data_IF_292110627075
#
_entry.id   IF_292110627075
#
_cell.length_a   1.000
_cell.length_b   1.000
_cell.length_c   1.000
_cell.angle_alpha   90.00
_cell.angle_beta   90.00
_cell.angle_gamma   90.00
#
_symmetry.space_group_name_H-M   'P 1'
#
loop_
_entity.id
_entity.type
_entity.pdbx_description
1 polymer ?
2 non-polymer ?
3 non-polymer ?
4 water ?
#
# COMPACT_ATOMS: atom_id res chain seq x y z
N UNK A 121 7.98 -39.45 23.52
CA UNK A 121 8.25 -38.36 24.44
C UNK A 121 8.47 -37.06 23.68
N UNK A 122 9.43 -37.07 22.76
CA UNK A 122 9.73 -35.89 21.96
C UNK A 122 8.60 -35.56 20.99
N UNK A 123 7.76 -36.53 20.66
CA UNK A 123 6.64 -36.28 19.74
C UNK A 123 5.65 -35.30 20.38
N UNK A 124 5.28 -35.56 21.63
CA UNK A 124 4.38 -34.63 22.33
C UNK A 124 5.12 -33.36 22.74
N UNK A 125 6.40 -33.49 23.11
CA UNK A 125 7.23 -32.36 23.49
C UNK A 125 7.71 -31.55 22.28
N UNK A 126 7.18 -31.83 21.09
CA UNK A 126 7.44 -30.98 19.92
C UNK A 126 6.73 -29.65 20.02
N UNK A 127 5.98 -29.42 21.11
CA UNK A 127 5.35 -28.12 21.31
C UNK A 127 6.37 -27.00 21.43
N UNK A 128 7.66 -27.34 21.59
CA UNK A 128 8.71 -26.33 21.54
C UNK A 128 8.73 -25.66 20.17
N UNK A 129 8.46 -26.44 19.12
CA UNK A 129 8.39 -25.87 17.77
C UNK A 129 7.22 -24.90 17.64
N UNK A 130 6.07 -25.26 18.23
CA UNK A 130 4.93 -24.35 18.20
C UNK A 130 5.16 -23.14 19.12
N UNK A 131 5.75 -23.39 20.30
CA UNK A 131 6.08 -22.29 21.19
C UNK A 131 7.14 -21.37 20.63
N UNK A 132 8.00 -21.89 19.75
CA UNK A 132 9.01 -21.04 19.12
C UNK A 132 8.42 -20.05 18.14
N UNK A 133 7.30 -20.41 17.51
CA UNK A 133 6.63 -19.47 16.62
C UNK A 133 5.91 -18.38 17.42
N UNK A 134 5.26 -18.76 18.52
CA UNK A 134 4.64 -17.78 19.40
C UNK A 134 5.66 -16.79 19.94
N UNK A 135 6.91 -17.23 20.09
CA UNK A 135 7.96 -16.31 20.56
C UNK A 135 8.30 -15.29 19.49
N UNK A 136 8.35 -15.71 18.22
CA UNK A 136 8.66 -14.77 17.15
C UNK A 136 7.53 -13.76 16.94
N UNK A 137 6.28 -14.21 17.09
CA UNK A 137 5.15 -13.28 17.01
C UNK A 137 5.20 -12.29 18.17
N UNK A 138 5.53 -12.77 19.37
CA UNK A 138 5.59 -11.89 20.54
C UNK A 138 6.65 -10.80 20.37
N UNK A 139 7.81 -11.17 19.82
CA UNK A 139 8.88 -10.19 19.64
C UNK A 139 8.51 -9.17 18.58
N UNK A 140 7.80 -9.58 17.53
CA UNK A 140 7.38 -8.65 16.50
C UNK A 140 6.24 -7.76 17.00
N UNK A 141 5.23 -8.36 17.65
CA UNK A 141 4.10 -7.58 18.15
C UNK A 141 4.54 -6.57 19.18
N UNK A 142 5.56 -6.88 19.99
CA UNK A 142 6.07 -5.91 20.94
C UNK A 142 6.78 -4.77 20.23
N UNK A 143 7.48 -5.06 19.13
CA UNK A 143 8.12 -4.00 18.36
C UNK A 143 7.09 -3.13 17.65
N UNK A 144 5.93 -3.69 17.31
CA UNK A 144 4.84 -2.91 16.74
C UNK A 144 4.09 -2.09 17.78
N UNK A 145 4.42 -2.23 19.06
CA UNK A 145 3.76 -1.51 20.16
C UNK A 145 2.28 -1.86 20.22
N UNK A 146 1.97 -3.14 20.03
CA UNK A 146 0.60 -3.64 20.12
C UNK A 146 0.32 -4.35 21.43
N UNK A 147 1.32 -4.49 22.30
CA UNK A 147 1.09 -4.90 23.67
C UNK A 147 0.88 -6.39 23.90
N UNK A 148 0.92 -7.21 22.85
CA UNK A 148 0.79 -8.66 22.98
C UNK A 148 -0.52 -9.04 23.67
N UNK A 149 -1.59 -8.31 23.36
CA UNK A 149 -2.90 -8.60 23.92
C UNK A 149 -3.68 -9.60 23.07
N UNK A 150 -3.76 -9.35 21.75
CA UNK A 150 -4.41 -10.30 20.86
C UNK A 150 -3.62 -11.59 20.72
N UNK A 151 -2.33 -11.58 21.06
CA UNK A 151 -1.52 -12.78 20.93
C UNK A 151 -1.83 -13.79 22.02
N UNK A 152 -1.93 -13.34 23.27
CA UNK A 152 -2.19 -14.26 24.38
C UNK A 152 -3.51 -15.01 24.20
N UNK A 153 -4.49 -14.38 23.56
CA UNK A 153 -5.75 -15.07 23.30
C UNK A 153 -5.61 -16.07 22.16
N UNK A 154 -4.83 -15.71 21.13
CA UNK A 154 -4.66 -16.62 19.99
C UNK A 154 -3.98 -17.92 20.40
N UNK A 155 -3.10 -17.87 21.39
CA UNK A 155 -2.43 -19.08 21.84
C UNK A 155 -3.42 -20.05 22.44
N UNK A 156 -4.38 -19.53 23.24
CA UNK A 156 -5.35 -20.41 23.88
C UNK A 156 -6.32 -21.00 22.86
N UNK A 157 -6.79 -20.19 21.92
CA UNK A 157 -7.72 -20.70 20.91
C UNK A 157 -7.03 -21.71 20.00
N UNK A 158 -5.73 -21.54 19.75
CA UNK A 158 -5.01 -22.50 18.91
C UNK A 158 -4.98 -23.88 19.56
N UNK A 159 -4.82 -23.93 20.88
CA UNK A 159 -4.82 -25.22 21.58
C UNK A 159 -6.22 -25.84 21.56
N UNK A 160 -7.24 -25.05 21.87
CA UNK A 160 -8.61 -25.55 21.82
C UNK A 160 -9.00 -25.99 20.41
N UNK A 161 -8.42 -25.35 19.39
CA UNK A 161 -8.61 -25.83 18.02
C UNK A 161 -7.92 -27.17 17.82
N UNK A 162 -6.72 -27.34 18.41
CA UNK A 162 -6.04 -28.63 18.35
C UNK A 162 -6.78 -29.68 19.18
N UNK A 163 -7.43 -29.25 20.27
CA UNK A 163 -8.25 -30.18 21.04
C UNK A 163 -9.47 -30.63 20.26
N UNK A 164 -10.15 -29.70 19.58
CA UNK A 164 -11.31 -30.06 18.78
C UNK A 164 -10.92 -30.87 17.55
N UNK A 165 -9.74 -30.60 16.98
CA UNK A 165 -9.31 -31.34 15.80
C UNK A 165 -8.97 -32.78 16.14
N UNK A 166 -8.36 -33.01 17.31
CA UNK A 166 -8.06 -34.37 17.73
C UNK A 166 -9.34 -35.17 17.96
N UNK A 167 -10.36 -34.55 18.53
CA UNK A 167 -11.64 -35.23 18.71
C UNK A 167 -12.31 -35.49 17.36
N UNK A 168 -12.16 -34.56 16.41
CA UNK A 168 -12.71 -34.77 15.08
C UNK A 168 -12.01 -35.91 14.33
N UNK A 169 -10.81 -36.29 14.76
CA UNK A 169 -10.10 -37.42 14.19
C UNK A 169 -10.56 -38.75 14.76
N UNK A 170 -11.71 -38.78 15.45
CA UNK A 170 -12.31 -40.04 15.90
C UNK A 170 -12.87 -40.74 14.67
N UNK A 171 -11.97 -41.46 13.98
CA UNK A 171 -12.31 -42.03 12.67
C UNK A 171 -13.43 -43.05 12.78
N UNK A 172 -13.44 -43.85 13.85
CA UNK A 172 -14.43 -44.91 14.04
C UNK A 172 -14.51 -45.82 12.82
N UNK A 173 -13.35 -46.18 12.28
CA UNK A 173 -13.25 -46.99 11.08
C UNK A 173 -13.53 -48.47 11.31
N UNK A 174 -13.97 -48.84 12.51
CA UNK A 174 -14.29 -50.22 12.82
C UNK A 174 -15.30 -50.31 13.96
N UNK A 201 -21.79 -51.84 16.88
CA UNK A 201 -23.13 -51.46 17.33
C UNK A 201 -23.12 -50.08 17.99
N UNK A 202 -22.06 -49.32 17.77
CA UNK A 202 -21.92 -47.99 18.34
C UNK A 202 -22.61 -46.98 17.42
N UNK A 203 -23.63 -46.32 17.95
CA UNK A 203 -24.38 -45.31 17.20
C UNK A 203 -23.79 -43.91 17.40
N UNK A 204 -22.47 -43.79 17.26
CA UNK A 204 -21.77 -42.54 17.45
C UNK A 204 -21.91 -41.59 16.26
N UNK A 205 -22.72 -41.95 15.26
CA UNK A 205 -22.89 -41.10 14.08
C UNK A 205 -23.60 -39.79 14.39
N UNK A 206 -24.07 -39.59 15.62
CA UNK A 206 -24.64 -38.31 16.03
C UNK A 206 -23.62 -37.39 16.66
N UNK A 207 -22.57 -37.94 17.26
CA UNK A 207 -21.49 -37.12 17.79
C UNK A 207 -20.56 -36.57 16.72
N UNK A 208 -20.60 -37.13 15.51
CA UNK A 208 -19.74 -36.63 14.44
C UNK A 208 -20.17 -35.27 13.94
N UNK A 209 -21.46 -35.00 13.67
CA UNK A 209 -21.83 -33.62 13.29
C UNK A 209 -21.63 -32.62 14.41
N UNK A 210 -21.71 -33.06 15.67
CA UNK A 210 -21.50 -32.13 16.78
C UNK A 210 -20.05 -31.72 16.88
N UNK A 211 -19.12 -32.60 16.51
CA UNK A 211 -17.70 -32.26 16.58
C UNK A 211 -17.29 -31.39 15.38
N UNK A 212 -17.92 -31.57 14.24
CA UNK A 212 -17.53 -30.82 13.05
C UNK A 212 -17.98 -29.36 13.15
N UNK A 213 -19.25 -29.14 13.49
CA UNK A 213 -19.77 -27.78 13.56
C UNK A 213 -19.14 -27.00 14.72
N UNK A 214 -18.88 -27.68 15.84
CA UNK A 214 -18.25 -27.00 16.97
C UNK A 214 -16.80 -26.66 16.68
N UNK A 215 -16.11 -27.47 15.89
CA UNK A 215 -14.74 -27.17 15.52
C UNK A 215 -14.68 -25.99 14.56
N UNK A 216 -15.67 -25.88 13.66
CA UNK A 216 -15.70 -24.75 12.75
C UNK A 216 -16.04 -23.45 13.46
N UNK A 217 -16.82 -23.53 14.54
CA UNK A 217 -17.11 -22.33 15.33
C UNK A 217 -15.84 -21.77 15.98
N UNK A 218 -14.90 -22.65 16.35
CA UNK A 218 -13.62 -22.23 16.88
C UNK A 218 -12.57 -22.04 15.79
N UNK A 219 -12.76 -22.66 14.62
CA UNK A 219 -11.82 -22.45 13.52
C UNK A 219 -11.96 -21.04 12.94
N UNK A 220 -13.19 -20.52 12.88
CA UNK A 220 -13.39 -19.15 12.41
C UNK A 220 -12.95 -18.13 13.46
N UNK A 221 -13.15 -18.45 14.75
CA UNK A 221 -12.70 -17.55 15.80
C UNK A 221 -11.18 -17.50 15.85
N UNK A 222 -10.52 -18.63 15.57
CA UNK A 222 -9.06 -18.66 15.55
C UNK A 222 -8.51 -17.93 14.33
N UNK A 223 -9.15 -18.12 13.17
CA UNK A 223 -8.69 -17.44 11.96
C UNK A 223 -9.00 -15.95 12.00
N UNK A 224 -10.05 -15.55 12.73
CA UNK A 224 -10.34 -14.13 12.88
C UNK A 224 -9.28 -13.41 13.71
N UNK A 225 -8.55 -14.14 14.57
CA UNK A 225 -7.49 -13.53 15.34
C UNK A 225 -6.16 -13.48 14.58
N UNK A 226 -5.91 -14.49 13.74
CA UNK A 226 -4.68 -14.52 12.96
C UNK A 226 -4.59 -13.37 11.97
N UNK A 227 -5.72 -12.75 11.62
CA UNK A 227 -5.69 -11.57 10.76
C UNK A 227 -5.33 -10.30 11.52
N UNK A 228 -5.73 -10.22 12.79
CA UNK A 228 -5.41 -9.04 13.61
C UNK A 228 -3.95 -9.01 14.01
N UNK A 229 -3.24 -10.13 13.90
CA UNK A 229 -1.82 -10.18 14.22
C UNK A 229 -1.02 -9.65 13.04
N UNK A 230 -0.11 -8.72 13.29
CA UNK A 230 0.70 -8.15 12.24
C UNK A 230 1.82 -9.08 11.80
N UNK A 231 2.28 -8.83 10.57
CA UNK A 231 3.35 -9.64 9.99
C UNK A 231 4.64 -9.49 10.80
N UNK A 232 5.45 -10.54 10.80
CA UNK A 232 6.70 -10.53 11.57
C UNK A 232 7.68 -9.57 10.92
N UNK A 233 8.19 -8.63 11.70
CA UNK A 233 9.13 -7.63 11.19
C UNK A 233 10.50 -8.25 10.95
N UNK A 234 11.24 -7.63 10.04
CA UNK A 234 12.60 -8.07 9.75
C UNK A 234 13.57 -7.48 10.77
N UNK A 235 14.73 -8.12 10.98
CA UNK A 235 15.61 -7.69 12.07
C UNK A 235 16.18 -6.29 11.91
N UNK A 236 16.32 -5.79 10.68
CA UNK A 236 16.89 -4.47 10.46
C UNK A 236 15.83 -3.37 10.41
N UNK A 237 14.68 -3.58 11.04
CA UNK A 237 13.62 -2.58 11.12
C UNK A 237 13.87 -1.70 12.34
N UNK A 238 13.79 -0.38 12.22
CA UNK A 238 13.97 0.49 13.39
C UNK A 238 12.87 0.26 14.41
N UNK A 239 13.28 0.05 15.67
CA UNK A 239 12.36 -0.23 16.76
C UNK A 239 12.05 1.10 17.44
N UNK A 240 10.92 1.69 17.09
CA UNK A 240 10.47 2.95 17.68
C UNK A 240 9.00 3.13 17.38
N UNK A 241 8.33 3.92 18.22
CA UNK A 241 6.91 4.18 18.08
C UNK A 241 6.60 5.57 17.51
N UNK A 242 7.62 6.36 17.21
CA UNK A 242 7.42 7.68 16.62
C UNK A 242 8.07 7.72 15.25
N UNK A 243 7.47 8.50 14.35
CA UNK A 243 8.02 8.65 13.01
C UNK A 243 9.24 9.56 12.99
N UNK A 244 9.46 10.34 14.05
CA UNK A 244 10.65 11.17 14.15
C UNK A 244 11.92 10.35 14.29
N UNK A 245 11.82 9.04 14.53
CA UNK A 245 12.96 8.14 14.57
C UNK A 245 13.09 7.31 13.29
N UNK A 246 12.50 7.76 12.18
CA UNK A 246 12.67 7.08 10.92
C UNK A 246 14.14 7.12 10.49
N UNK A 247 14.68 5.96 10.14
CA UNK A 247 16.09 5.83 9.82
C UNK A 247 16.36 6.31 8.39
N UNK A 248 17.14 7.37 8.26
CA UNK A 248 17.53 7.86 6.94
C UNK A 248 18.65 6.99 6.39
N UNK A 249 18.37 6.31 5.28
CA UNK A 249 19.36 5.41 4.70
C UNK A 249 20.34 6.17 3.80
N UNK A 250 19.82 6.87 2.80
CA UNK A 250 20.66 7.60 1.86
C UNK A 250 19.93 8.83 1.36
N UNK A 251 20.69 9.80 0.87
CA UNK A 251 20.16 11.06 0.38
C UNK A 251 20.80 11.40 -0.96
N UNK A 252 19.99 11.87 -1.89
CA UNK A 252 20.46 12.23 -3.22
C UNK A 252 19.98 13.63 -3.58
N UNK A 253 20.84 14.39 -4.25
CA UNK A 253 20.46 15.70 -4.76
C UNK A 253 20.66 16.83 -3.77
N UNK A 254 21.07 17.99 -4.28
CA UNK A 254 21.26 19.18 -3.46
C UNK A 254 19.95 19.96 -3.38
N UNK A 255 19.71 20.58 -2.23
CA UNK A 255 18.45 21.29 -2.01
C UNK A 255 18.47 22.60 -2.79
N UNK A 256 17.41 22.93 -3.54
CA UNK A 256 17.39 24.18 -4.31
C UNK A 256 17.47 25.43 -3.44
N UNK A 257 17.56 26.60 -4.07
CA UNK A 257 17.68 27.87 -3.37
C UNK A 257 16.35 28.59 -3.24
N UNK A 258 15.23 27.93 -3.55
CA UNK A 258 13.93 28.58 -3.45
C UNK A 258 13.51 28.70 -1.99
N UNK A 259 13.19 29.93 -1.58
CA UNK A 259 12.75 30.22 -0.22
C UNK A 259 11.29 30.65 -0.29
N UNK A 260 10.37 29.70 -0.12
CA UNK A 260 8.95 29.95 -0.32
C UNK A 260 8.48 31.00 0.68
N UNK A 261 7.95 32.11 0.15
CA UNK A 261 7.44 33.19 1.00
C UNK A 261 6.17 33.82 0.44
N UNK A 262 5.59 33.27 -0.61
CA UNK A 262 4.38 33.81 -1.20
C UNK A 262 4.59 34.71 -2.40
N UNK A 263 5.87 34.97 -2.79
CA UNK A 263 6.26 35.79 -3.92
C UNK A 263 6.39 34.91 -5.18
N UNK A 264 6.15 35.48 -6.37
CA UNK A 264 6.16 34.65 -7.59
C UNK A 264 7.46 33.87 -7.81
N UNK A 265 8.58 34.33 -7.26
CA UNK A 265 9.82 33.58 -7.38
C UNK A 265 9.87 32.34 -6.49
N UNK A 266 9.01 32.26 -5.49
CA UNK A 266 9.01 31.13 -4.56
C UNK A 266 7.62 31.01 -3.95
N UNK A 267 6.85 30.05 -4.45
CA UNK A 267 5.46 29.86 -4.05
C UNK A 267 5.25 28.41 -3.60
N UNK A 268 4.07 28.18 -3.04
CA UNK A 268 3.62 26.82 -2.76
C UNK A 268 3.01 26.20 -4.02
N UNK A 269 2.92 24.87 -4.02
CA UNK A 269 2.47 24.17 -5.22
C UNK A 269 1.06 24.57 -5.61
N UNK A 270 0.18 24.77 -4.63
CA UNK A 270 -1.19 25.20 -4.94
C UNK A 270 -1.22 26.61 -5.51
N UNK A 271 -0.29 27.48 -5.07
CA UNK A 271 -0.27 28.85 -5.57
C UNK A 271 0.24 28.91 -7.00
N UNK A 272 1.19 28.04 -7.36
CA UNK A 272 1.69 28.02 -8.74
C UNK A 272 0.65 27.43 -9.68
N UNK A 273 0.07 26.28 -9.30
CA UNK A 273 -0.88 25.60 -10.18
C UNK A 273 -2.16 26.41 -10.35
N UNK A 274 -2.60 27.12 -9.31
CA UNK A 274 -3.79 27.95 -9.46
C UNK A 274 -3.52 29.17 -10.33
N UNK A 275 -2.27 29.65 -10.36
CA UNK A 275 -1.88 30.74 -11.24
C UNK A 275 -1.53 30.26 -12.64
N UNK A 276 -1.58 28.95 -12.89
CA UNK A 276 -1.32 28.39 -14.21
C UNK A 276 -2.56 27.74 -14.81
N UNK A 277 -3.71 27.88 -14.17
CA UNK A 277 -4.91 27.21 -14.64
C UNK A 277 -4.79 25.71 -14.66
N UNK A 278 -4.08 25.12 -13.69
CA UNK A 278 -3.91 23.68 -13.65
C UNK A 278 -5.15 22.99 -13.10
N UNK A 279 -5.68 23.49 -11.98
CA UNK A 279 -6.80 22.82 -11.32
C UNK A 279 -7.83 23.87 -10.93
N UNK A 280 -9.02 23.36 -10.59
CA UNK A 280 -10.13 24.19 -10.12
C UNK A 280 -10.72 23.49 -8.90
N UNK A 281 -10.48 24.04 -7.71
CA UNK A 281 -11.01 23.44 -6.49
C UNK A 281 -12.29 24.12 -6.00
N UNK A 282 -12.54 25.37 -6.40
CA UNK A 282 -13.80 26.02 -6.02
C UNK A 282 -14.98 25.27 -6.63
N UNK A 283 -14.93 25.04 -7.94
CA UNK A 283 -16.01 24.33 -8.60
C UNK A 283 -15.90 22.82 -8.40
N UNK A 284 -14.70 22.31 -8.15
CA UNK A 284 -14.55 20.88 -7.89
C UNK A 284 -15.13 20.48 -6.54
N UNK A 285 -14.96 21.34 -5.54
CA UNK A 285 -15.55 21.09 -4.23
C UNK A 285 -17.06 21.28 -4.23
N UNK A 286 -17.58 22.11 -5.13
CA UNK A 286 -19.02 22.29 -5.23
C UNK A 286 -19.71 21.03 -5.74
N UNK A 287 -19.02 20.25 -6.56
CA UNK A 287 -19.59 19.06 -7.17
C UNK A 287 -19.31 17.77 -6.42
N UNK A 288 -18.14 17.65 -5.78
CA UNK A 288 -17.74 16.39 -5.15
C UNK A 288 -17.46 16.53 -3.65
N UNK A 289 -17.69 17.71 -3.07
CA UNK A 289 -17.37 17.91 -1.68
C UNK A 289 -15.92 18.33 -1.47
N UNK A 290 -15.53 18.40 -0.19
CA UNK A 290 -14.19 18.81 0.17
C UNK A 290 -13.15 17.97 -0.57
N UNK A 291 -12.05 18.63 -0.96
CA UNK A 291 -10.91 18.11 -1.72
C UNK A 291 -11.22 17.85 -3.19
N UNK A 292 -12.45 18.12 -3.65
CA UNK A 292 -12.77 17.91 -5.05
C UNK A 292 -12.07 18.93 -5.94
N UNK A 293 -11.76 18.50 -7.16
CA UNK A 293 -11.03 19.36 -8.09
C UNK A 293 -11.22 18.87 -9.52
N UNK A 294 -11.04 19.80 -10.45
CA UNK A 294 -10.87 19.49 -11.87
C UNK A 294 -9.39 19.62 -12.22
N UNK A 295 -8.96 18.86 -13.22
CA UNK A 295 -7.69 19.10 -13.88
C UNK A 295 -7.95 19.91 -15.15
N UNK A 296 -7.05 20.83 -15.46
CA UNK A 296 -7.28 21.76 -16.58
C UNK A 296 -5.98 22.04 -17.29
N UNK A 297 -6.08 22.26 -18.61
CA UNK A 297 -5.00 22.73 -19.49
C UNK A 297 -3.77 21.85 -19.28
N UNK A 298 -2.58 22.42 -19.08
CA UNK A 298 -1.36 21.66 -18.92
C UNK A 298 -1.35 20.83 -17.64
N UNK A 299 -2.30 21.05 -16.73
CA UNK A 299 -2.49 20.09 -15.66
C UNK A 299 -2.81 18.71 -16.19
N UNK A 300 -3.70 18.64 -17.18
CA UNK A 300 -4.01 17.36 -17.82
C UNK A 300 -2.85 16.91 -18.71
N UNK A 301 -2.19 17.85 -19.38
CA UNK A 301 -1.12 17.50 -20.30
C UNK A 301 0.08 16.94 -19.55
N UNK A 302 0.47 17.60 -18.46
CA UNK A 302 1.57 17.09 -17.65
C UNK A 302 1.18 15.79 -16.96
N UNK A 303 -0.09 15.67 -16.54
CA UNK A 303 -0.55 14.42 -15.93
C UNK A 303 -0.47 13.26 -16.91
N UNK A 304 -0.86 13.50 -18.17
CA UNK A 304 -0.77 12.45 -19.18
C UNK A 304 0.67 12.16 -19.53
N UNK A 305 1.49 13.20 -19.67
CA UNK A 305 2.90 13.00 -19.98
C UNK A 305 3.60 12.22 -18.87
N UNK A 306 3.36 12.59 -17.61
CA UNK A 306 4.02 11.91 -16.50
C UNK A 306 3.57 10.45 -16.40
N UNK A 307 2.34 10.15 -16.81
CA UNK A 307 1.86 8.76 -16.79
C UNK A 307 2.55 7.93 -17.85
N UNK A 308 2.69 8.46 -19.06
CA UNK A 308 3.36 7.73 -20.13
C UNK A 308 4.83 7.48 -19.77
N UNK A 309 5.52 8.51 -19.28
CA UNK A 309 6.91 8.33 -18.88
C UNK A 309 7.05 7.38 -17.71
N UNK A 310 6.05 7.32 -16.83
CA UNK A 310 6.13 6.39 -15.70
C UNK A 310 5.88 4.95 -16.16
N UNK A 311 4.81 4.72 -16.93
CA UNK A 311 4.54 3.38 -17.42
C UNK A 311 5.67 2.88 -18.31
N UNK A 312 6.15 3.71 -19.24
CA UNK A 312 7.27 3.32 -20.07
C UNK A 312 8.54 3.04 -19.27
N UNK A 313 8.72 3.74 -18.15
CA UNK A 313 9.88 3.50 -17.31
C UNK A 313 9.94 2.06 -16.82
N UNK A 314 8.79 1.51 -16.39
CA UNK A 314 8.76 0.14 -15.90
C UNK A 314 8.77 -0.87 -17.04
N UNK A 315 8.06 -0.60 -18.13
CA UNK A 315 8.02 -1.52 -19.26
C UNK A 315 9.41 -1.74 -19.85
N UNK A 316 10.25 -0.70 -19.86
CA UNK A 316 11.62 -0.85 -20.33
C UNK A 316 12.46 -1.74 -19.42
N UNK A 317 12.04 -1.93 -18.17
CA UNK A 317 12.71 -2.82 -17.24
C UNK A 317 12.07 -4.20 -17.18
N UNK A 318 11.21 -4.53 -18.14
CA UNK A 318 10.59 -5.83 -18.20
C UNK A 318 9.33 -6.00 -17.38
N UNK A 319 8.73 -4.93 -16.91
CA UNK A 319 7.50 -5.02 -16.13
C UNK A 319 6.30 -5.28 -17.03
N UNK A 320 5.27 -5.88 -16.45
CA UNK A 320 4.06 -6.25 -17.17
C UNK A 320 2.97 -5.23 -16.90
N UNK A 321 2.53 -4.53 -17.94
CA UNK A 321 1.53 -3.48 -17.78
C UNK A 321 0.17 -4.08 -17.46
N UNK A 322 -0.55 -3.45 -16.53
CA UNK A 322 -1.85 -3.96 -16.13
C UNK A 322 -2.71 -2.85 -15.55
N UNK A 323 -3.96 -2.75 -16.03
CA UNK A 323 -4.95 -1.83 -15.47
C UNK A 323 -6.06 -2.62 -14.83
N UNK A 324 -6.28 -2.49 -13.52
CA UNK A 324 -7.19 -3.39 -12.82
C UNK A 324 -8.59 -2.81 -12.73
N UNK A 325 -9.55 -3.57 -12.23
CA UNK A 325 -10.85 -2.99 -11.89
C UNK A 325 -10.71 -1.99 -10.76
N UNK A 326 -11.53 -0.95 -10.80
CA UNK A 326 -11.44 0.11 -9.80
C UNK A 326 -12.27 -0.16 -8.57
N UNK A 327 -13.11 -1.19 -8.55
CA UNK A 327 -13.75 -1.63 -7.32
C UNK A 327 -13.68 -3.14 -7.20
N UNK A 328 -13.77 -3.62 -5.96
CA UNK A 328 -13.67 -5.03 -5.64
C UNK A 328 -14.81 -5.43 -4.71
N UNK A 329 -15.10 -6.73 -4.67
CA UNK A 329 -16.13 -7.26 -3.80
C UNK A 329 -15.61 -7.42 -2.37
N UNK A 330 -16.55 -7.58 -1.45
CA UNK A 330 -16.24 -7.56 -0.01
C UNK A 330 -15.24 -8.65 0.36
N UNK A 331 -15.52 -9.89 -0.04
CA UNK A 331 -14.66 -11.00 0.38
C UNK A 331 -13.25 -10.88 -0.16
N UNK A 332 -13.09 -10.35 -1.37
CA UNK A 332 -11.75 -10.18 -1.94
C UNK A 332 -11.04 -8.97 -1.35
N UNK A 333 -11.74 -7.85 -1.21
CA UNK A 333 -11.13 -6.66 -0.62
C UNK A 333 -10.73 -6.90 0.83
N UNK A 334 -11.50 -7.71 1.55
CA UNK A 334 -11.18 -7.98 2.95
C UNK A 334 -9.87 -8.73 3.12
N UNK A 335 -9.52 -9.58 2.16
CA UNK A 335 -8.27 -10.33 2.23
C UNK A 335 -7.07 -9.54 1.70
N UNK A 336 -7.30 -8.39 1.06
CA UNK A 336 -6.22 -7.58 0.50
C UNK A 336 -5.94 -6.32 1.29
N UNK A 337 -6.92 -5.79 2.01
CA UNK A 337 -6.78 -4.54 2.74
C UNK A 337 -6.89 -4.77 4.24
N UNK A 338 -6.20 -3.93 5.00
CA UNK A 338 -6.26 -4.00 6.46
C UNK A 338 -7.64 -3.56 6.94
N UNK A 339 -7.92 -3.84 8.22
CA UNK A 339 -9.20 -3.43 8.80
C UNK A 339 -9.34 -1.92 8.81
N UNK A 340 -8.25 -1.20 9.13
CA UNK A 340 -8.31 0.26 9.18
C UNK A 340 -8.60 0.88 7.82
N UNK A 341 -8.32 0.17 6.73
CA UNK A 341 -8.62 0.69 5.40
C UNK A 341 -10.12 0.86 5.19
N UNK A 342 -10.94 -0.02 5.77
CA UNK A 342 -12.38 0.08 5.56
C UNK A 342 -12.98 1.27 6.30
N UNK A 343 -12.45 1.61 7.48
CA UNK A 343 -12.98 2.72 8.26
C UNK A 343 -12.42 4.06 7.82
N UNK A 344 -11.18 4.10 7.34
CA UNK A 344 -10.52 5.37 7.04
C UNK A 344 -10.44 5.69 5.56
N UNK A 345 -10.35 4.69 4.69
CA UNK A 345 -9.93 4.91 3.31
C UNK A 345 -10.97 4.52 2.26
N UNK A 346 -11.51 3.31 2.35
CA UNK A 346 -12.24 2.71 1.22
C UNK A 346 -13.65 3.25 1.12
N UNK A 347 -14.01 3.77 -0.05
CA UNK A 347 -15.40 4.10 -0.35
C UNK A 347 -16.20 2.82 -0.53
N UNK A 348 -17.42 2.81 0.02
CA UNK A 348 -18.28 1.63 0.04
C UNK A 348 -19.46 1.86 -0.90
N UNK A 349 -19.65 0.94 -1.84
CA UNK A 349 -20.81 0.97 -2.72
C UNK A 349 -21.69 -0.22 -2.37
N UNK A 350 -22.66 -0.05 -1.46
CA UNK A 350 -23.51 -1.17 -1.07
C UNK A 350 -24.55 -1.49 -2.13
N UNK A 351 -25.04 -2.73 -2.06
CA UNK A 351 -26.08 -3.17 -2.98
C UNK A 351 -27.40 -2.49 -2.67
N UNK A 352 -28.24 -2.37 -3.69
CA UNK A 352 -29.52 -1.71 -3.52
C UNK A 352 -30.43 -2.51 -2.58
N UNK A 353 -31.23 -1.78 -1.80
CA UNK A 353 -32.17 -2.37 -0.84
C UNK A 353 -31.45 -3.23 0.19
N UNK A 354 -30.21 -2.89 0.52
CA UNK A 354 -29.45 -3.56 1.56
C UNK A 354 -29.37 -2.74 2.84
N UNK A 355 -30.12 -1.63 2.92
CA UNK A 355 -30.16 -0.77 4.09
C UNK A 355 -28.79 -0.21 4.44
N UNK A 356 -27.92 -0.06 3.44
CA UNK A 356 -26.58 0.45 3.64
C UNK A 356 -25.62 -0.47 4.36
N UNK A 357 -26.04 -1.69 4.69
CA UNK A 357 -25.17 -2.61 5.39
C UNK A 357 -24.18 -3.24 4.42
N UNK A 358 -23.14 -3.85 4.99
CA UNK A 358 -22.06 -4.45 4.19
C UNK A 358 -22.46 -5.90 3.95
N UNK A 359 -23.10 -6.16 2.81
CA UNK A 359 -23.46 -7.51 2.41
C UNK A 359 -22.33 -8.11 1.57
N UNK A 360 -22.53 -9.35 1.13
CA UNK A 360 -21.51 -10.03 0.34
C UNK A 360 -21.38 -9.44 -1.07
N UNK A 361 -22.40 -8.74 -1.55
CA UNK A 361 -22.34 -8.09 -2.86
C UNK A 361 -21.88 -6.64 -2.77
N UNK A 362 -21.41 -6.19 -1.61
CA UNK A 362 -20.92 -4.84 -1.48
C UNK A 362 -19.64 -4.65 -2.28
N UNK A 363 -19.49 -3.46 -2.87
CA UNK A 363 -18.32 -3.10 -3.63
C UNK A 363 -17.54 -2.00 -2.91
N UNK A 364 -16.22 -2.03 -3.07
CA UNK A 364 -15.33 -1.04 -2.48
C UNK A 364 -14.38 -0.53 -3.56
N UNK A 365 -14.32 0.79 -3.73
CA UNK A 365 -13.39 1.38 -4.68
C UNK A 365 -11.95 1.19 -4.20
N UNK A 366 -11.06 0.93 -5.15
CA UNK A 366 -9.67 0.61 -4.79
C UNK A 366 -8.96 1.87 -4.32
N UNK A 367 -8.16 1.72 -3.25
CA UNK A 367 -7.30 2.79 -2.80
C UNK A 367 -5.96 2.81 -3.52
N UNK A 368 -5.62 1.72 -4.20
CA UNK A 368 -4.37 1.57 -4.93
C UNK A 368 -4.53 0.33 -5.81
N UNK A 369 -3.73 0.28 -6.88
CA UNK A 369 -3.76 -0.91 -7.71
C UNK A 369 -3.12 -2.12 -7.02
N UNK A 370 -2.45 -1.91 -5.89
CA UNK A 370 -1.93 -3.02 -5.10
C UNK A 370 -3.05 -3.97 -4.69
N UNK A 371 -4.22 -3.43 -4.34
CA UNK A 371 -5.30 -4.27 -3.82
C UNK A 371 -5.87 -5.21 -4.88
N UNK A 372 -6.24 -4.76 -6.08
CA UNK A 372 -6.74 -5.73 -7.07
C UNK A 372 -5.65 -6.62 -7.65
N UNK A 373 -4.41 -6.16 -7.70
CA UNK A 373 -3.34 -7.01 -8.24
C UNK A 373 -2.95 -8.10 -7.24
N UNK A 374 -3.00 -7.79 -5.94
CA UNK A 374 -2.77 -8.82 -4.94
C UNK A 374 -3.90 -9.85 -4.96
N UNK A 375 -5.15 -9.38 -4.93
CA UNK A 375 -6.29 -10.31 -4.97
C UNK A 375 -6.38 -11.05 -6.29
N UNK A 376 -5.66 -10.59 -7.31
CA UNK A 376 -5.66 -11.26 -8.61
C UNK A 376 -5.06 -12.66 -8.54
N UNK A 377 -4.21 -12.92 -7.55
CA UNK A 377 -3.57 -14.22 -7.38
C UNK A 377 -4.35 -15.12 -6.42
N UNK A 378 -5.64 -14.89 -6.26
CA UNK A 378 -6.46 -15.69 -5.35
C UNK A 378 -6.56 -17.12 -5.86
N UNK A 379 -6.20 -18.07 -5.00
CA UNK A 379 -6.25 -19.51 -5.32
C UNK A 379 -5.45 -19.80 -6.59
N UNK A 380 -4.25 -19.24 -6.67
CA UNK A 380 -3.36 -19.40 -7.81
C UNK A 380 -2.05 -20.02 -7.31
N UNK A 381 -1.61 -21.08 -7.98
CA UNK A 381 -0.37 -21.76 -7.67
C UNK A 381 0.67 -21.41 -8.73
N UNK A 382 1.88 -21.07 -8.29
CA UNK A 382 2.95 -20.68 -9.19
C UNK A 382 4.20 -21.51 -8.89
N UNK A 383 4.94 -21.84 -9.94
CA UNK A 383 6.16 -22.63 -9.82
C UNK A 383 7.38 -21.72 -9.88
N UNK A 384 8.52 -22.27 -9.45
CA UNK A 384 9.77 -21.50 -9.41
C UNK A 384 10.21 -21.05 -10.80
N UNK A 385 9.76 -21.72 -11.86
CA UNK A 385 10.09 -21.31 -13.21
C UNK A 385 9.17 -20.21 -13.73
N UNK A 386 7.99 -20.05 -13.14
CA UNK A 386 7.06 -19.01 -13.57
C UNK A 386 7.49 -17.63 -13.10
N UNK A 387 7.89 -17.53 -11.85
CA UNK A 387 8.23 -16.27 -11.20
C UNK A 387 9.74 -16.06 -11.22
N UNK A 388 10.22 -14.84 -10.88
CA UNK A 388 9.55 -13.61 -10.42
C UNK A 388 8.69 -12.92 -11.47
N UNK A 389 7.57 -12.35 -11.03
CA UNK A 389 6.66 -11.60 -11.87
C UNK A 389 6.68 -10.14 -11.40
N UNK A 390 6.90 -9.22 -12.34
CA UNK A 390 6.93 -7.80 -12.04
C UNK A 390 5.79 -7.12 -12.79
N UNK A 391 4.86 -6.54 -12.04
CA UNK A 391 3.69 -5.89 -12.61
C UNK A 391 3.86 -4.37 -12.62
N UNK A 392 3.48 -3.76 -13.73
CA UNK A 392 3.43 -2.30 -13.87
C UNK A 392 1.96 -1.88 -13.85
N UNK A 393 1.46 -1.57 -12.66
CA UNK A 393 0.06 -1.23 -12.49
C UNK A 393 -0.19 0.27 -12.65
N UNK A 394 -1.32 0.59 -13.27
CA UNK A 394 -1.77 1.97 -13.42
C UNK A 394 -3.27 2.01 -13.21
N UNK A 395 -3.75 2.97 -12.43
CA UNK A 395 -5.16 3.08 -12.10
C UNK A 395 -5.40 4.43 -11.42
N UNK A 396 -6.68 4.77 -11.31
CA UNK A 396 -7.11 5.84 -10.42
C UNK A 396 -7.31 5.26 -9.02
N UNK A 397 -7.06 6.08 -8.01
CA UNK A 397 -7.11 5.65 -6.62
C UNK A 397 -8.11 6.50 -5.84
N UNK A 398 -9.00 5.84 -5.11
CA UNK A 398 -10.02 6.50 -4.33
C UNK A 398 -9.74 6.28 -2.84
N UNK A 399 -9.68 7.38 -2.09
CA UNK A 399 -9.35 7.33 -0.67
C UNK A 399 -10.19 8.36 0.07
N UNK A 400 -10.83 7.94 1.17
CA UNK A 400 -11.67 8.85 1.92
C UNK A 400 -10.86 9.86 2.73
N UNK A 401 -9.63 9.52 3.12
CA UNK A 401 -8.79 10.38 3.95
C UNK A 401 -9.53 10.84 5.21
N UNK A 402 -10.25 9.91 5.84
CA UNK A 402 -11.07 10.26 7.00
C UNK A 402 -10.21 10.57 8.21
N UNK A 403 -9.00 10.05 8.29
CA UNK A 403 -8.08 10.37 9.36
C UNK A 403 -7.20 11.56 9.12
N UNK A 404 -7.18 12.08 7.89
CA UNK A 404 -6.40 13.26 7.54
C UNK A 404 -7.27 14.52 7.47
N UNK A 405 -8.19 14.66 8.41
CA UNK A 405 -9.13 15.76 8.37
C UNK A 405 -8.41 17.09 8.60
N UNK A 406 -8.55 18.00 7.64
CA UNK A 406 -7.90 19.30 7.72
C UNK A 406 -6.46 19.33 7.27
N UNK A 407 -5.77 18.19 7.27
CA UNK A 407 -4.37 18.15 6.87
C UNK A 407 -4.26 18.16 5.36
N UNK A 408 -3.48 19.12 4.83
CA UNK A 408 -3.15 19.23 3.40
C UNK A 408 -4.42 19.26 2.54
N UNK A 409 -5.10 20.39 2.59
CA UNK A 409 -6.35 20.57 1.87
C UNK A 409 -6.27 21.58 0.73
N UNK A 410 -5.12 22.21 0.52
CA UNK A 410 -4.93 23.16 -0.57
C UNK A 410 -4.23 22.47 -1.73
N UNK A 411 -4.75 22.66 -2.94
CA UNK A 411 -4.16 22.05 -4.10
C UNK A 411 -4.46 20.56 -4.18
N UNK A 412 -3.59 19.85 -4.90
CA UNK A 412 -3.79 18.44 -5.16
C UNK A 412 -2.68 17.60 -4.53
N UNK A 413 -2.30 17.94 -3.30
CA UNK A 413 -1.30 17.14 -2.58
C UNK A 413 -1.95 15.93 -1.90
N UNK A 414 -3.11 16.14 -1.29
CA UNK A 414 -3.87 15.07 -0.64
C UNK A 414 -5.31 15.21 -1.08
N UNK A 415 -5.79 14.23 -1.86
CA UNK A 415 -7.09 14.30 -2.51
C UNK A 415 -7.77 12.93 -2.40
N UNK A 416 -9.06 12.91 -2.74
CA UNK A 416 -9.83 11.67 -2.71
C UNK A 416 -9.63 10.83 -3.96
N UNK A 417 -9.19 11.44 -5.06
CA UNK A 417 -9.10 10.76 -6.35
C UNK A 417 -7.80 11.18 -7.02
N UNK A 418 -6.95 10.20 -7.34
CA UNK A 418 -5.68 10.48 -8.00
C UNK A 418 -5.23 9.25 -8.76
N UNK A 419 -4.30 9.46 -9.70
CA UNK A 419 -3.68 8.39 -10.47
C UNK A 419 -2.32 8.02 -9.87
N UNK A 420 -1.91 6.78 -10.12
CA UNK A 420 -0.65 6.28 -9.58
C UNK A 420 -0.17 5.11 -10.43
N UNK A 421 1.10 5.15 -10.81
CA UNK A 421 1.77 4.03 -11.47
C UNK A 421 2.50 3.23 -10.41
N UNK A 422 2.21 1.93 -10.34
CA UNK A 422 2.55 1.10 -9.19
C UNK A 422 3.46 -0.06 -9.60
N UNK A 423 4.39 -0.40 -8.71
CA UNK A 423 5.17 -1.63 -8.80
C UNK A 423 4.52 -2.70 -7.93
N UNK A 424 4.29 -3.88 -8.51
CA UNK A 424 3.86 -5.04 -7.73
C UNK A 424 4.62 -6.25 -8.22
N UNK A 425 5.28 -6.95 -7.31
CA UNK A 425 6.15 -8.07 -7.64
C UNK A 425 5.78 -9.30 -6.84
N UNK A 426 5.86 -10.46 -7.49
CA UNK A 426 5.65 -11.76 -6.86
C UNK A 426 6.96 -12.53 -7.00
N UNK A 427 7.58 -12.86 -5.87
CA UNK A 427 8.90 -13.47 -5.85
C UNK A 427 8.90 -14.71 -4.95
N UNK A 428 9.97 -15.49 -5.07
CA UNK A 428 10.23 -16.55 -4.11
C UNK A 428 10.52 -15.94 -2.74
N UNK A 429 10.29 -16.71 -1.67
CA UNK A 429 10.73 -16.23 -0.36
C UNK A 429 12.22 -15.95 -0.29
N UNK A 430 13.02 -16.63 -1.11
CA UNK A 430 14.46 -16.40 -1.12
C UNK A 430 14.82 -15.09 -1.81
N UNK A 431 14.05 -14.70 -2.82
CA UNK A 431 14.33 -13.51 -3.62
C UNK A 431 13.63 -12.27 -3.12
N UNK A 432 12.90 -12.36 -2.00
CA UNK A 432 12.06 -11.24 -1.55
C UNK A 432 12.90 -10.02 -1.21
N UNK A 433 13.97 -10.21 -0.42
CA UNK A 433 14.75 -9.07 0.03
C UNK A 433 15.56 -8.46 -1.12
N UNK A 434 16.06 -9.30 -2.04
CA UNK A 434 16.80 -8.78 -3.18
C UNK A 434 15.89 -7.96 -4.09
N UNK A 435 14.66 -8.41 -4.29
CA UNK A 435 13.74 -7.67 -5.15
C UNK A 435 13.26 -6.39 -4.46
N UNK A 436 13.14 -6.41 -3.14
CA UNK A 436 12.72 -5.21 -2.42
C UNK A 436 13.71 -4.07 -2.64
N UNK A 437 15.01 -4.36 -2.55
CA UNK A 437 16.01 -3.33 -2.81
C UNK A 437 16.04 -2.92 -4.28
N UNK A 438 15.66 -3.82 -5.19
CA UNK A 438 15.58 -3.46 -6.59
C UNK A 438 14.41 -2.51 -6.86
N UNK A 439 13.27 -2.76 -6.21
CA UNK A 439 12.09 -1.93 -6.45
C UNK A 439 12.30 -0.51 -5.95
N UNK A 440 13.01 -0.34 -4.83
CA UNK A 440 13.25 1.01 -4.31
C UNK A 440 14.31 1.73 -5.15
N UNK A 441 15.29 1.01 -5.68
CA UNK A 441 16.29 1.67 -6.52
C UNK A 441 15.71 2.07 -7.87
N UNK A 442 14.70 1.35 -8.35
CA UNK A 442 14.00 1.77 -9.57
C UNK A 442 13.24 3.06 -9.32
N UNK A 443 12.61 3.18 -8.14
CA UNK A 443 11.93 4.43 -7.80
C UNK A 443 12.93 5.57 -7.61
N UNK A 444 14.08 5.28 -7.00
CA UNK A 444 15.13 6.29 -6.88
C UNK A 444 15.57 6.78 -8.25
N UNK A 445 15.79 5.84 -9.18
CA UNK A 445 16.23 6.20 -10.52
C UNK A 445 15.19 7.06 -11.23
N UNK A 446 13.90 6.76 -11.04
CA UNK A 446 12.85 7.54 -11.69
C UNK A 446 12.91 9.00 -11.29
N UNK A 447 13.03 9.27 -9.99
CA UNK A 447 13.02 10.65 -9.51
C UNK A 447 14.37 11.35 -9.70
N UNK A 448 15.46 10.59 -9.89
CA UNK A 448 16.70 11.21 -10.31
C UNK A 448 16.57 11.82 -11.71
N UNK A 449 15.86 11.13 -12.60
CA UNK A 449 15.67 11.66 -13.95
C UNK A 449 14.77 12.88 -13.95
N UNK A 450 13.88 13.00 -12.97
CA UNK A 450 13.11 14.23 -12.79
C UNK A 450 13.93 15.33 -12.11
N UNK A 451 15.16 15.01 -11.69
CA UNK A 451 16.04 15.96 -11.00
C UNK A 451 15.39 16.53 -9.75
N UNK A 452 14.59 15.71 -9.05
CA UNK A 452 13.98 16.11 -7.79
C UNK A 452 14.80 15.56 -6.64
N UNK A 453 15.38 16.41 -5.79
CA UNK A 453 16.13 15.89 -4.64
C UNK A 453 15.21 15.16 -3.68
N UNK A 454 15.75 14.12 -3.05
CA UNK A 454 14.96 13.24 -2.21
C UNK A 454 15.84 12.62 -1.14
N UNK A 455 15.22 11.80 -0.30
CA UNK A 455 15.93 10.97 0.67
C UNK A 455 15.11 9.70 0.89
N UNK A 456 15.80 8.58 1.08
CA UNK A 456 15.16 7.29 1.27
C UNK A 456 15.30 6.92 2.75
N UNK A 457 14.16 6.69 3.40
CA UNK A 457 14.13 6.41 4.83
C UNK A 457 13.45 5.06 5.06
N UNK A 458 13.72 4.49 6.24
CA UNK A 458 13.12 3.24 6.66
C UNK A 458 12.13 3.53 7.79
N UNK A 459 10.88 3.13 7.61
CA UNK A 459 9.83 3.48 8.57
C UNK A 459 10.00 2.65 9.84
N UNK A 460 9.71 3.28 10.98
CA UNK A 460 9.86 2.65 12.28
C UNK A 460 8.86 1.51 12.44
N UNK A 461 9.03 0.70 13.49
CA UNK A 461 8.22 -0.50 13.65
C UNK A 461 6.79 -0.16 14.06
N UNK A 462 6.61 0.76 14.99
CA UNK A 462 5.28 1.06 15.51
C UNK A 462 4.35 1.77 14.53
N UNK A 463 4.86 2.14 13.35
CA UNK A 463 4.07 2.87 12.36
C UNK A 463 3.69 2.04 11.16
N UNK A 464 4.20 0.82 11.03
CA UNK A 464 3.98 0.00 9.84
C UNK A 464 2.56 -0.57 9.83
N UNK A 465 2.09 -0.86 8.62
CA UNK A 465 0.84 -1.60 8.47
C UNK A 465 1.03 -3.05 8.91
N UNK A 466 -0.09 -3.76 9.05
CA UNK A 466 -0.02 -5.15 9.48
C UNK A 466 0.65 -6.05 8.45
N UNK A 467 0.64 -5.68 7.18
CA UNK A 467 1.19 -6.53 6.13
C UNK A 467 2.69 -6.34 5.93
N UNK A 468 3.22 -5.16 6.23
CA UNK A 468 4.61 -4.86 5.95
C UNK A 468 5.53 -5.50 6.98
N UNK A 469 6.53 -6.25 6.49
CA UNK A 469 7.64 -6.67 7.33
C UNK A 469 8.76 -5.63 7.35
N UNK A 470 8.80 -4.75 6.36
CA UNK A 470 9.72 -3.63 6.28
C UNK A 470 9.25 -2.71 5.16
N UNK A 471 9.30 -1.41 5.41
CA UNK A 471 8.83 -0.43 4.43
C UNK A 471 9.88 0.66 4.24
N UNK A 472 10.13 1.00 2.98
CA UNK A 472 10.99 2.10 2.59
C UNK A 472 10.14 3.25 2.06
N UNK A 473 10.45 4.46 2.48
CA UNK A 473 9.77 5.66 2.00
C UNK A 473 10.76 6.55 1.25
N UNK A 474 10.32 7.09 0.12
CA UNK A 474 11.09 8.09 -0.63
C UNK A 474 10.41 9.43 -0.43
N UNK A 475 11.06 10.30 0.35
CA UNK A 475 10.55 11.64 0.61
C UNK A 475 11.31 12.63 -0.26
N UNK A 476 10.60 13.25 -1.20
CA UNK A 476 11.21 14.23 -2.08
C UNK A 476 11.15 15.62 -1.45
N UNK A 477 12.00 16.52 -1.95
CA UNK A 477 12.13 17.84 -1.37
C UNK A 477 11.03 18.77 -1.89
N UNK A 478 10.30 19.39 -0.97
CA UNK A 478 9.30 20.39 -1.29
C UNK A 478 9.76 21.74 -0.77
N UNK A 479 10.18 22.67 -1.64
CA UNK A 479 10.59 23.99 -1.15
C UNK A 479 9.49 24.73 -0.41
N UNK A 480 8.23 24.51 -0.77
CA UNK A 480 7.12 25.15 -0.08
C UNK A 480 7.05 24.78 1.39
N UNK A 481 6.95 23.48 1.68
CA UNK A 481 6.93 23.01 3.05
C UNK A 481 8.29 23.06 3.71
N UNK A 482 9.35 23.37 2.97
CA UNK A 482 10.71 23.44 3.49
C UNK A 482 11.12 22.13 4.16
N UNK A 483 10.66 21.01 3.59
CA UNK A 483 10.90 19.70 4.16
C UNK A 483 10.87 18.66 3.06
N UNK A 484 11.19 17.42 3.44
CA UNK A 484 10.94 16.26 2.60
C UNK A 484 9.53 15.73 2.87
N UNK A 485 8.82 15.40 1.80
CA UNK A 485 7.46 14.88 1.92
C UNK A 485 7.34 13.57 1.16
N UNK A 486 6.53 12.67 1.70
CA UNK A 486 6.39 11.32 1.16
C UNK A 486 5.85 11.34 -0.27
N UNK A 487 6.56 10.66 -1.16
CA UNK A 487 6.13 10.45 -2.53
C UNK A 487 6.00 8.99 -2.94
N UNK A 488 6.73 8.09 -2.27
CA UNK A 488 6.80 6.68 -2.64
C UNK A 488 6.87 5.85 -1.38
N UNK A 489 6.01 4.82 -1.29
CA UNK A 489 6.12 3.79 -0.26
C UNK A 489 6.40 2.46 -0.93
N UNK A 490 7.33 1.70 -0.34
CA UNK A 490 7.77 0.42 -0.91
C UNK A 490 7.90 -0.56 0.24
N UNK A 491 7.06 -1.60 0.24
CA UNK A 491 6.95 -2.52 1.35
C UNK A 491 7.21 -3.95 0.91
N UNK A 492 7.80 -4.72 1.81
CA UNK A 492 7.99 -6.16 1.63
C UNK A 492 6.99 -6.86 2.54
N UNK A 493 5.88 -7.32 1.95
CA UNK A 493 4.81 -7.93 2.70
C UNK A 493 4.99 -9.44 2.93
N UNK A 494 6.01 -10.04 2.32
CA UNK A 494 6.31 -11.48 2.39
C UNK A 494 5.02 -12.23 2.08
N UNK A 495 4.63 -13.24 2.86
CA UNK A 495 3.45 -14.05 2.58
C UNK A 495 2.25 -13.66 3.44
N UNK A 496 2.14 -12.39 3.82
CA UNK A 496 1.01 -11.95 4.63
C UNK A 496 -0.29 -12.03 3.84
N UNK A 497 -0.36 -11.31 2.72
CA UNK A 497 -1.55 -11.33 1.89
C UNK A 497 -1.67 -12.62 1.09
N UNK A 498 -0.54 -13.18 0.65
CA UNK A 498 -0.57 -14.38 -0.18
C UNK A 498 -1.13 -15.57 0.59
N UNK A 499 -0.84 -15.67 1.89
CA UNK A 499 -1.47 -16.71 2.70
C UNK A 499 -2.96 -16.44 2.87
N UNK A 500 -3.34 -15.17 3.05
CA UNK A 500 -4.75 -14.82 3.10
C UNK A 500 -5.46 -15.13 1.79
N UNK A 501 -4.77 -14.90 0.67
CA UNK A 501 -5.33 -15.11 -0.65
C UNK A 501 -5.04 -16.49 -1.22
N UNK A 502 -4.31 -17.34 -0.48
CA UNK A 502 -3.98 -18.69 -0.91
C UNK A 502 -3.26 -18.70 -2.25
N UNK A 503 -2.18 -17.92 -2.33
CA UNK A 503 -1.28 -17.95 -3.49
C UNK A 503 -0.13 -18.90 -3.15
N UNK A 504 -0.38 -20.18 -3.37
CA UNK A 504 0.57 -21.22 -2.99
C UNK A 504 1.73 -21.29 -3.99
N UNK A 505 2.80 -21.95 -3.57
CA UNK A 505 4.00 -22.08 -4.39
C UNK A 505 4.12 -23.47 -5.00
N UNK A 515 3.08 -26.18 4.11
CA UNK A 515 2.63 -25.32 3.01
C UNK A 515 3.51 -24.07 2.91
N UNK A 516 3.86 -23.71 1.68
CA UNK A 516 4.71 -22.56 1.41
C UNK A 516 4.01 -21.64 0.42
N UNK A 517 4.19 -20.34 0.60
CA UNK A 517 3.51 -19.33 -0.20
C UNK A 517 4.52 -18.38 -0.82
N UNK A 518 4.08 -17.64 -1.84
CA UNK A 518 4.90 -16.63 -2.46
C UNK A 518 5.01 -15.41 -1.56
N UNK A 519 5.93 -14.51 -1.91
CA UNK A 519 6.11 -13.24 -1.23
C UNK A 519 5.63 -12.12 -2.13
N UNK A 520 4.79 -11.25 -1.58
CA UNK A 520 4.25 -10.11 -2.31
C UNK A 520 4.97 -8.83 -1.89
N UNK A 521 5.33 -8.02 -2.88
CA UNK A 521 5.95 -6.73 -2.63
C UNK A 521 5.24 -5.67 -3.48
N UNK A 522 5.16 -4.46 -2.94
CA UNK A 522 4.55 -3.36 -3.66
C UNK A 522 5.36 -2.10 -3.42
N UNK A 523 5.35 -1.21 -4.40
CA UNK A 523 6.05 0.04 -4.29
C UNK A 523 5.55 1.08 -5.26
N UNK A 524 5.40 2.31 -4.80
CA UNK A 524 5.01 3.40 -5.68
C UNK A 524 6.13 3.66 -6.69
N UNK A 525 5.74 3.94 -7.93
CA UNK A 525 6.66 4.55 -8.88
C UNK A 525 6.41 6.04 -9.03
N UNK A 526 5.17 6.42 -9.31
CA UNK A 526 4.81 7.83 -9.40
C UNK A 526 3.33 7.98 -9.09
N UNK A 527 3.02 8.70 -8.02
CA UNK A 527 1.68 9.21 -7.79
C UNK A 527 1.57 10.53 -8.55
N UNK A 528 0.79 10.54 -9.63
CA UNK A 528 0.87 11.62 -10.61
C UNK A 528 0.56 12.96 -9.96
N UNK A 529 -0.57 13.07 -9.27
CA UNK A 529 -0.99 14.36 -8.74
C UNK A 529 0.02 14.93 -7.75
N UNK A 530 0.51 14.10 -6.82
CA UNK A 530 1.44 14.61 -5.82
C UNK A 530 2.83 14.86 -6.39
N UNK A 531 3.28 14.02 -7.33
CA UNK A 531 4.57 14.27 -7.98
C UNK A 531 4.54 15.59 -8.73
N UNK A 532 3.40 15.93 -9.33
CA UNK A 532 3.27 17.22 -10.01
C UNK A 532 3.46 18.38 -9.05
N UNK A 533 2.99 18.22 -7.81
CA UNK A 533 3.21 19.26 -6.80
C UNK A 533 4.69 19.44 -6.51
N UNK A 534 5.44 18.33 -6.51
CA UNK A 534 6.88 18.41 -6.28
C UNK A 534 7.61 18.99 -7.49
N UNK A 535 7.22 18.58 -8.70
CA UNK A 535 7.80 19.14 -9.92
C UNK A 535 7.57 20.64 -9.97
N UNK A 536 6.37 21.07 -9.60
CA UNK A 536 5.99 22.47 -9.73
C UNK A 536 6.79 23.35 -8.78
N UNK A 537 7.01 22.88 -7.55
CA UNK A 537 7.72 23.71 -6.58
C UNK A 537 9.22 23.79 -6.85
N UNK A 538 9.78 22.83 -7.57
CA UNK A 538 11.22 22.84 -7.82
C UNK A 538 11.57 23.49 -9.16
N UNK A 539 10.74 23.30 -10.17
CA UNK A 539 10.97 23.89 -11.49
C UNK A 539 10.27 25.23 -11.66
N UNK A 540 9.93 25.90 -10.57
CA UNK A 540 9.26 27.19 -10.65
C UNK A 540 10.27 28.31 -10.86
N UNK A 541 9.81 29.35 -11.55
CA UNK A 541 10.54 30.60 -11.73
C UNK A 541 9.59 31.73 -11.41
N UNK A 542 10.11 32.94 -11.16
CA UNK A 542 9.21 34.09 -10.96
C UNK A 542 8.38 34.45 -12.18
N UNK A 543 8.64 33.83 -13.33
CA UNK A 543 7.91 34.12 -14.55
C UNK A 543 7.00 32.97 -14.99
N UNK A 544 7.10 31.81 -14.37
CA UNK A 544 6.27 30.69 -14.76
C UNK A 544 6.85 29.38 -14.23
N UNK A 545 6.61 28.32 -14.99
CA UNK A 545 7.02 26.97 -14.61
C UNK A 545 7.90 26.38 -15.70
N UNK A 546 9.02 25.77 -15.28
CA UNK A 546 9.86 24.99 -16.18
C UNK A 546 9.38 23.55 -16.21
N UNK A 547 9.57 22.89 -17.34
CA UNK A 547 9.14 21.51 -17.55
C UNK A 547 10.37 20.63 -17.53
N UNK A 548 10.38 19.53 -16.77
CA UNK A 548 11.56 18.64 -16.75
C UNK A 548 11.89 18.13 -18.14
N UNK A 549 13.20 17.98 -18.40
CA UNK A 549 13.64 17.61 -19.73
C UNK A 549 13.09 16.25 -20.16
N UNK A 550 12.96 15.32 -19.22
CA UNK A 550 12.44 13.99 -19.57
C UNK A 550 10.99 14.04 -20.01
N UNK A 551 10.24 15.05 -19.56
CA UNK A 551 8.84 15.17 -19.91
C UNK A 551 8.58 15.96 -21.18
N UNK A 552 9.54 16.82 -21.58
CA UNK A 552 9.35 17.65 -22.76
C UNK A 552 8.97 16.87 -24.02
N UNK A 553 9.56 15.72 -24.34
CA UNK A 553 9.11 14.99 -25.53
C UNK A 553 7.65 14.56 -25.46
N UNK A 554 7.18 14.20 -24.27
CA UNK A 554 5.80 13.74 -24.11
C UNK A 554 4.80 14.89 -24.14
N UNK A 555 5.26 16.14 -24.11
CA UNK A 555 4.38 17.31 -24.13
C UNK A 555 4.55 18.12 -25.41
N UNK A 556 4.82 17.45 -26.52
CA UNK A 556 4.95 18.05 -27.84
C UNK A 556 6.09 19.07 -27.93
N UNK A 557 6.98 19.10 -26.94
CA UNK A 557 8.17 19.92 -27.02
C UNK A 557 8.16 21.19 -26.20
N UNK A 558 7.13 21.43 -25.39
CA UNK A 558 7.05 22.66 -24.60
C UNK A 558 8.14 22.67 -23.54
N UNK A 559 8.80 23.82 -23.39
CA UNK A 559 9.88 23.98 -22.42
C UNK A 559 9.55 24.89 -21.25
N UNK A 560 8.47 25.68 -21.34
CA UNK A 560 8.18 26.68 -20.32
C UNK A 560 6.71 27.09 -20.43
N UNK A 561 6.09 27.34 -19.28
CA UNK A 561 4.69 27.74 -19.22
C UNK A 561 4.57 29.06 -18.46
N UNK A 562 4.05 30.12 -19.06
CA UNK A 562 3.92 31.39 -18.35
C UNK A 562 2.66 31.47 -17.51
N UNK A 563 2.71 32.35 -16.52
CA UNK A 563 1.56 32.56 -15.66
C UNK A 563 0.42 33.22 -16.44
N UNK A 564 -0.78 32.68 -16.31
CA UNK A 564 -1.94 33.21 -17.01
C UNK A 564 -2.33 34.59 -16.48
X LIG B 1 0.49 0.34 -2.94
X LIG B 1 1.41 1.14 -2.11
X LIG B 1 2.65 1.63 -2.86
X LIG B 1 2.28 2.49 -3.93
X LIG B 1 0.61 2.33 -1.59
X LIG B 1 -0.55 2.55 -1.93
X LIG B 1 1.24 3.22 -0.68
X LIG B 1 0.62 4.53 -0.01
X LIG B 1 -0.70 4.16 0.37
X LIG B 1 1.52 5.12 0.92
X LIG B 1 0.45 5.60 -1.18
X LIG B 1 1.45 5.67 -2.17
X LIG B 1 1.70 7.09 -2.61
X LIG B 1 0.50 7.64 -3.19
X LIG B 1 2.05 8.06 -1.48
X LIG B 1 3.40 7.99 -1.09
X LIG B 1 1.65 9.40 -2.08
X LIG B 1 2.66 9.87 -2.98
X LIG B 1 0.41 9.02 -2.91
X LIG B 1 -0.84 9.30 -2.18
X LIG B 1 -1.37 8.59 -1.13
X LIG B 1 -2.50 9.08 -0.66
X LIG B 1 -2.72 10.18 -1.46
X LIG B 1 -3.75 11.14 -1.48
X LIG B 1 -4.78 11.16 -0.63
X LIG B 1 -3.68 12.13 -2.41
X LIG B 1 -2.65 12.13 -3.26
X LIG B 1 -1.63 11.29 -3.34
X LIG B 1 -1.72 10.33 -2.40
X LIG C 1 3.26 5.38 3.05
#
# INVERSE_FOLDING_TARGET
MAHHHHHHMKSDSEVNQEAKPEVKPEVKPETHINLKVSDGSSEIFFKIKKTTPLRRLMEAFAKRQGKEMDSLRFLYDGIRIQADQTPEDLDMEDNDIIEAHREQIGGTLEAQTQGPGSMPIDINRIRVEKGGDYQKIAESEMARYKGLETLEELVKVDQKWREDMFKLEQSKKELNSISKEIAQIKKKDPKADCKDLQDKSVQLKKNLPIIEKQALETEEVRDKLWHKIGNVLQPDVPISNTEDDNLVLRTWGEIPDIKVDGTPGKLHHNEIMSRLGFYDSVKGAELAGHRGYFLKDYGVIMSMALSHYAMGFLLKKGYLAIQPPYFMKRDLMGKAAELQDFEETLYHIPSDNSKGEVDSNSLFLIATSEQPIAAMHHNVTLEDKDLPIKYAGISTCFRKEAGAHGKDTWGIFRIHQFEKVEQFCVTLPEDSQKIHEEMISISEEFYQSLELPYRVISIVSGALNDAASKKYDLEAWFPGYNSYRELVSCSNCTDYQSRALECRLGFRKEGEREKHYCHFLNGTLCAIQRTMCCIVENYQTPDGLRIPKVLQPYMNGVEFIPFKNETATCAN
SSA N10 CA CB OG C9 O9 N8 S1 O1S O2S O5' C5' C4' O4' C3' O3' C2' O2' C1' N9 C8 N7 C5 C6 N6 N1 C2 N3 C4
MG MG
#
